data_IF_434864337076
#
_entry.id   IF_434864337076
#
_cell.length_a   1.000
_cell.length_b   1.000
_cell.length_c   1.000
_cell.angle_alpha   90.00
_cell.angle_beta   90.00
_cell.angle_gamma   90.00
#
_symmetry.space_group_name_H-M   'P 1'
#
loop_
_entity.id
_entity.type
_entity.pdbx_description
1 polymer ?
#
# COMPACT_ATOMS: atom_id res chain seq x y z
N UNK A 1 14.51 7.93 0.76
CA UNK A 1 13.33 7.62 1.33
C UNK A 1 11.82 8.57 1.07
N UNK A 2 10.98 8.52 0.28
CA UNK A 2 9.82 9.21 0.23
C UNK A 2 9.16 9.08 1.25
N UNK A 3 8.20 10.05 1.46
CA UNK A 3 7.18 10.55 2.43
C UNK A 3 5.55 10.17 1.46
N UNK A 4 5.00 8.95 2.09
CA UNK A 4 3.83 9.05 1.12
C UNK A 4 2.51 8.57 1.87
N UNK A 5 1.07 9.33 1.54
CA UNK A 5 0.34 8.92 2.33
C UNK A 5 -0.41 7.73 1.47
N UNK A 6 -0.48 6.24 2.64
CA UNK A 6 -1.22 5.01 2.25
C UNK A 6 -2.80 5.24 2.93
N UNK A 7 -3.09 3.94 2.24
CA UNK A 7 -4.88 3.82 2.62
C UNK A 7 -4.49 2.63 3.71
N UNK A 8 -3.16 2.82 4.74
CA UNK A 8 -3.44 1.81 5.48
C UNK A 8 -3.42 2.78 6.79
N UNK A 9 -3.44 2.71 7.92
CA UNK A 9 -3.12 3.17 9.21
C UNK A 9 -2.31 2.42 10.31
N UNK A 10 -1.06 3.33 11.01
CA UNK A 10 -0.40 2.69 12.13
C UNK A 10 -1.24 2.24 13.01
N UNK A 11 -0.91 0.96 13.49
CA UNK A 11 -1.73 0.89 14.47
C UNK A 11 -1.43 1.25 16.18
N UNK A 12 -0.20 2.12 16.02
CA UNK A 12 0.42 2.52 17.20
C UNK A 12 0.38 4.15 17.42
N UNK A 13 -0.61 4.60 15.93
CA UNK A 13 -0.49 6.29 16.38
C UNK A 13 -1.24 6.85 15.38
N UNK A 14 -2.01 5.67 14.93
CA UNK A 14 -3.42 5.78 13.98
C UNK A 14 -2.91 6.88 12.39
N UNK A 15 -1.65 7.14 12.22
CA UNK A 15 -1.43 7.88 11.20
C UNK A 15 -0.98 6.79 9.67
N UNK A 16 -1.35 7.64 8.69
CA UNK A 16 -1.96 7.37 6.94
C UNK A 16 -0.74 7.48 6.54
N UNK A 17 0.72 8.06 7.20
CA UNK A 17 1.95 8.54 6.40
C UNK A 17 3.00 7.55 6.96
N UNK A 18 3.94 7.15 5.66
CA UNK A 18 4.77 6.46 5.65
C UNK A 18 6.00 6.53 4.99
N UNK A 19 7.34 6.07 5.14
CA UNK A 19 8.58 6.52 4.45
C UNK A 19 8.57 5.16 3.80
N UNK A 20 8.47 5.18 2.64
CA UNK A 20 8.42 4.59 1.35
C UNK A 20 10.21 4.69 1.04
N UNK A 21 10.91 3.19 0.61
CA UNK A 21 12.15 3.64 0.13
C UNK A 21 12.16 3.81 -1.37
N UNK A 22 12.86 4.56 -2.01
CA UNK A 22 12.80 4.81 -3.56
C UNK A 22 13.23 3.74 -4.42
N UNK A 23 14.58 3.34 -3.46
CA UNK A 23 15.01 1.88 -4.41
C UNK A 23 14.24 0.63 -3.75
N UNK A 24 14.56 0.14 -4.75
CA UNK A 24 13.79 -1.61 -4.68
C UNK A 24 15.23 -2.66 -4.08
N UNK A 25 15.59 -2.01 -3.28
CA UNK A 25 16.80 -3.41 -2.67
C UNK A 25 15.78 -4.18 -1.65
N UNK A 26 16.19 -4.99 -1.60
CA UNK A 26 14.73 -6.33 -1.25
C UNK A 26 14.39 -6.67 0.69
N UNK A 27 15.77 -5.55 0.93
CA UNK A 27 15.31 -5.58 2.56
C UNK A 27 15.16 -4.04 3.04
N UNK A 28 14.11 -3.57 2.02
CA UNK A 28 13.77 -2.03 2.80
C UNK A 28 12.33 -2.15 3.50
N UNK A 29 12.57 -1.29 4.26
CA UNK A 29 11.46 -1.95 5.63
C UNK A 29 10.34 -0.43 5.64
N UNK A 30 9.04 -0.42 5.39
CA UNK A 30 8.23 0.47 5.72
C UNK A 30 7.95 0.84 7.26
N UNK A 31 7.96 2.09 7.51
CA UNK A 31 8.11 2.52 8.83
C UNK A 31 7.06 4.01 8.87
N UNK A 32 6.35 4.08 9.69
CA UNK A 32 5.63 5.29 9.97
C UNK A 32 6.39 6.27 9.60
N UNK A 33 5.89 7.53 9.51
CA UNK A 33 6.31 8.43 9.55
C UNK A 33 6.18 9.42 10.04
N UNK A 34 5.74 9.04 11.83
CA UNK A 34 4.99 9.15 12.71
C UNK A 34 5.96 9.38 13.91
N UNK A 35 5.76 7.95 13.94
CA UNK A 35 6.49 6.89 14.97
C UNK A 35 7.60 6.15 15.22
N UNK A 36 8.34 6.24 13.38
CA UNK A 36 8.93 4.92 13.06
C UNK A 36 8.78 4.03 13.32
N UNK A 37 7.37 3.30 13.70
CA UNK A 37 7.25 1.78 13.83
C UNK A 37 7.14 0.92 12.69
N UNK A 38 8.09 -0.23 12.97
CA UNK A 38 8.51 -0.93 11.80
C UNK A 38 6.78 -1.55 11.18
N UNK A 39 6.51 -1.32 10.22
CA UNK A 39 4.79 -2.24 9.62
C UNK A 39 5.59 -3.52 9.02
N UNK A 40 6.14 -3.42 7.64
CA UNK A 40 6.25 -4.10 6.91
C UNK A 40 7.11 -4.32 5.99
N UNK A 41 7.61 -5.18 4.88
CA UNK A 41 8.94 -4.74 3.87
C UNK A 41 8.25 -4.34 2.35
N UNK A 42 8.85 -3.35 2.22
CA UNK A 42 8.58 -3.08 0.41
C UNK A 42 7.83 -3.70 -0.58
N UNK A 43 8.58 -5.07 -0.46
CA UNK A 43 8.05 -5.99 -1.37
C UNK A 43 6.98 -7.04 -1.14
N UNK A 44 6.51 -6.70 0.31
CA UNK A 44 5.10 -7.28 1.09
C UNK A 44 3.85 -6.19 0.28
N UNK A 45 4.51 -4.95 0.93
CA UNK A 45 3.55 -4.00 0.35
C UNK A 45 3.02 -3.90 -0.81
N UNK A 46 4.29 -3.83 -1.93
CA UNK A 46 3.90 -3.95 -2.92
C UNK A 46 3.03 -4.68 -3.54
N UNK A 47 3.08 -6.17 -3.09
CA UNK A 47 2.63 -7.22 -3.65
C UNK A 47 1.14 -6.98 -3.29
N UNK A 48 1.01 -6.59 -1.71
CA UNK A 48 -0.57 -5.74 -1.26
C UNK A 48 -1.30 -5.05 -2.55
N UNK A 49 -0.51 -4.32 -2.52
CA UNK A 49 -0.61 -2.84 -3.48
C UNK A 49 -1.22 -3.14 -5.07
N UNK A 50 -0.10 -4.40 -5.55
CA UNK A 50 -0.72 -4.85 -6.63
C UNK A 50 -2.02 -5.70 -6.52
N UNK A 51 -2.66 -6.72 -5.57
CA UNK A 51 -3.06 -7.54 -5.57
C UNK A 51 -4.71 -6.21 -5.33
N UNK A 52 -4.87 -5.48 -4.33
CA UNK A 52 -5.46 -4.29 -4.31
C UNK A 52 -6.23 -3.89 -6.22
N UNK A 53 -4.72 -3.38 -6.57
CA UNK A 53 -5.14 -2.88 -7.55
C UNK A 53 -5.79 -4.20 -8.68
N UNK A 54 -5.34 -5.15 -8.91
CA UNK A 54 -6.10 -6.31 -9.75
C UNK A 54 -7.43 -5.93 -9.54
N UNK A 55 -7.93 -6.07 -7.98
CA UNK A 55 -9.48 -6.42 -7.25
C UNK A 55 -9.97 -4.89 -7.96
N UNK A 56 -9.52 -4.19 -7.65
CA UNK A 56 -10.13 -2.72 -8.35
C UNK A 56 -10.54 -3.04 -9.85
N UNK A 57 -9.40 -3.25 -10.92
CA UNK A 57 -9.86 -3.80 -12.36
C UNK A 57 -10.92 -4.57 -12.32
N UNK A 58 -11.12 -5.50 -11.55
CA UNK A 58 -12.26 -6.73 -11.96
C UNK A 58 -13.43 -5.90 -11.91
N UNK A 59 -13.63 -5.24 -10.20
CA UNK A 59 -14.96 -4.40 -10.30
C UNK A 59 -15.29 -3.50 -11.38
N UNK A 60 -13.93 -2.88 -11.88
CA UNK A 60 -14.52 -1.77 -12.93
C UNK A 60 -14.91 -2.74 -14.53
N UNK A 61 -14.70 -3.69 -14.38
CA UNK A 61 -14.87 -4.54 -15.88
C UNK A 61 -16.26 -5.19 -15.26
N UNK A 62 -16.80 -5.59 -14.26
CA UNK A 62 -17.94 -6.04 -13.94
C UNK A 62 -19.55 -5.34 -13.22
N UNK A 63 -19.79 -3.83 -14.58
CA UNK A 63 -20.65 -3.36 -14.33
C UNK A 63 -21.68 -3.30 -15.50
N UNK A 64 -21.52 -4.13 -16.73
CA UNK A 64 -21.79 -3.82 -18.34
C UNK A 64 -22.23 -5.12 -18.99
N UNK A 65 -22.75 -6.01 -18.42
CA UNK A 65 -23.12 -7.31 -19.37
C UNK A 65 -24.84 -7.79 -18.72
N UNK A 66 -25.76 -6.85 -18.57
CA UNK A 66 -27.33 -6.70 -18.60
C UNK A 66 -27.58 -6.30 -19.43
N UNK A 67 -28.40 -6.10 -20.59
CA UNK A 67 -29.54 -5.27 -20.60
C UNK A 67 -29.47 -6.00 -22.68
N UNK A 68 -30.79 -6.37 -22.72
CA UNK A 68 -31.47 -6.68 -23.96
C UNK A 68 -30.76 -8.16 -24.57
#
# INVERSE_FOLDING_TARGET
MIRVTLDLTCSICDHDQFHLPVRADERQQVRCANCTAFKCYSADLEKAMIALSRDRKRRSGQGQANAA
#
